data_IF_482056806103
#
_entry.id   IF_482056806103
#
_cell.length_a   1.000
_cell.length_b   1.000
_cell.length_c   1.000
_cell.angle_alpha   90.00
_cell.angle_beta   90.00
_cell.angle_gamma   90.00
#
_symmetry.space_group_name_H-M   'P 1'
#
loop_
_entity.id
_entity.type
_entity.pdbx_description
1 polymer ?
2 polymer ?
3 polymer ?
4 non-polymer ?
5 non-polymer ?
6 water ?
#
# COMPACT_ATOMS: atom_id res chain seq x y z
N UNK A 2 -26.03 8.21 5.55
CA UNK A 2 -24.93 7.90 4.64
C UNK A 2 -24.79 6.37 4.50
N UNK A 3 -24.57 5.91 3.28
CA UNK A 3 -24.42 4.48 3.02
C UNK A 3 -23.03 3.99 3.35
N UNK A 4 -22.95 2.86 4.04
CA UNK A 4 -21.66 2.33 4.43
C UNK A 4 -21.54 0.87 4.13
N UNK A 5 -20.36 0.46 3.65
CA UNK A 5 -19.98 -0.95 3.57
C UNK A 5 -18.77 -1.15 4.47
N UNK A 6 -18.95 -1.90 5.54
CA UNK A 6 -17.85 -2.11 6.49
C UNK A 6 -17.25 -3.52 6.46
N UNK A 7 -15.96 -3.62 6.17
CA UNK A 7 -15.34 -4.95 6.01
C UNK A 7 -14.61 -5.57 7.23
N UNK A 8 -14.51 -6.91 7.23
CA UNK A 8 -13.82 -7.62 8.33
C UNK A 8 -12.31 -7.31 8.32
N UNK A 9 -11.61 -7.70 9.38
CA UNK A 9 -10.21 -7.32 9.54
C UNK A 9 -9.20 -8.17 8.78
N UNK A 10 -7.97 -7.66 8.69
CA UNK A 10 -6.84 -8.36 8.02
C UNK A 10 -6.66 -9.80 8.47
N UNK A 11 -6.33 -10.66 7.52
CA UNK A 11 -6.21 -12.09 7.81
C UNK A 11 -4.89 -12.63 7.29
N UNK A 12 -4.33 -13.59 8.02
CA UNK A 12 -3.13 -14.29 7.57
C UNK A 12 -3.47 -15.75 7.47
N UNK A 13 -3.19 -16.35 6.31
CA UNK A 13 -3.56 -17.71 6.02
C UNK A 13 -2.40 -18.47 5.40
N UNK A 14 -2.37 -19.79 5.62
CA UNK A 14 -1.38 -20.64 5.01
C UNK A 14 -1.86 -21.12 3.64
N UNK A 15 -0.92 -21.42 2.75
CA UNK A 15 -1.26 -22.00 1.45
C UNK A 15 -2.16 -23.22 1.62
N UNK A 16 -3.21 -23.31 0.80
CA UNK A 16 -4.15 -24.41 0.85
C UNK A 16 -5.36 -24.18 1.74
N UNK A 17 -5.32 -23.13 2.55
CA UNK A 17 -6.43 -22.79 3.43
C UNK A 17 -7.51 -22.03 2.67
N UNK A 18 -8.55 -21.63 3.38
CA UNK A 18 -9.62 -20.83 2.79
C UNK A 18 -9.88 -19.62 3.67
N UNK A 19 -10.30 -18.54 3.04
CA UNK A 19 -10.53 -17.32 3.80
C UNK A 19 -11.94 -16.85 3.49
N UNK A 20 -12.59 -16.25 4.47
CA UNK A 20 -13.93 -15.71 4.29
C UNK A 20 -13.96 -14.28 4.80
N UNK A 21 -14.24 -13.36 3.89
CA UNK A 21 -14.22 -11.94 4.18
C UNK A 21 -15.65 -11.45 4.19
N UNK A 22 -15.95 -10.56 5.12
CA UNK A 22 -17.31 -10.03 5.20
C UNK A 22 -17.41 -8.55 4.83
N UNK A 23 -18.63 -8.16 4.48
CA UNK A 23 -18.93 -6.80 4.03
C UNK A 23 -20.30 -6.46 4.60
N UNK A 24 -20.36 -5.65 5.65
CA UNK A 24 -21.60 -5.27 6.31
C UNK A 24 -22.19 -3.98 5.76
N UNK A 25 -23.37 -4.07 5.18
CA UNK A 25 -24.01 -2.92 4.54
C UNK A 25 -24.99 -2.20 5.46
N UNK A 26 -25.05 -0.87 5.34
CA UNK A 26 -26.08 -0.13 6.06
C UNK A 26 -26.44 1.15 5.32
N UNK A 27 -27.62 1.69 5.62
CA UNK A 27 -27.98 3.02 5.15
C UNK A 27 -28.80 3.00 3.88
N UNK A 28 -29.12 1.79 3.44
CA UNK A 28 -29.96 1.62 2.26
C UNK A 28 -30.61 0.24 2.31
N UNK A 29 -31.52 -0.03 1.38
CA UNK A 29 -32.19 -1.33 1.35
C UNK A 29 -31.29 -2.40 0.75
N UNK A 30 -30.75 -3.26 1.60
CA UNK A 30 -29.72 -4.24 1.25
C UNK A 30 -30.09 -5.13 0.07
N UNK A 31 -31.32 -5.62 0.10
CA UNK A 31 -31.75 -6.57 -0.91
C UNK A 31 -32.04 -5.94 -2.29
N UNK A 32 -31.96 -4.61 -2.42
CA UNK A 32 -32.34 -3.97 -3.67
C UNK A 32 -31.19 -3.66 -4.62
N UNK A 33 -29.97 -3.97 -4.20
CA UNK A 33 -28.78 -3.62 -5.01
C UNK A 33 -27.73 -4.74 -5.00
N UNK A 34 -27.12 -4.99 -6.15
CA UNK A 34 -26.11 -6.02 -6.23
C UNK A 34 -24.86 -5.61 -5.44
N UNK A 35 -24.14 -6.61 -4.97
CA UNK A 35 -22.83 -6.38 -4.33
C UNK A 35 -21.78 -7.06 -5.20
N UNK A 36 -20.70 -6.34 -5.51
CA UNK A 36 -19.55 -6.88 -6.24
C UNK A 36 -18.39 -7.07 -5.34
N UNK A 37 -17.56 -8.05 -5.67
CA UNK A 37 -16.31 -8.30 -4.96
C UNK A 37 -15.16 -8.20 -5.95
N UNK A 38 -14.11 -7.47 -5.53
CA UNK A 38 -12.94 -7.24 -6.37
C UNK A 38 -11.71 -7.41 -5.48
N UNK A 39 -10.54 -7.52 -6.09
CA UNK A 39 -9.33 -7.60 -5.27
C UNK A 39 -8.18 -6.89 -5.95
N UNK A 40 -7.16 -6.55 -5.16
CA UNK A 40 -6.00 -5.91 -5.74
C UNK A 40 -4.75 -6.45 -5.03
N UNK A 41 -3.91 -7.15 -5.78
CA UNK A 41 -2.63 -7.67 -5.27
C UNK A 41 -1.62 -6.53 -5.22
N UNK A 42 -0.60 -6.65 -4.36
CA UNK A 42 0.41 -5.60 -4.28
C UNK A 42 1.09 -5.37 -5.63
N UNK A 43 1.13 -4.11 -6.07
CA UNK A 43 1.76 -3.75 -7.32
C UNK A 43 0.94 -4.03 -8.57
N UNK A 44 -0.30 -4.49 -8.39
CA UNK A 44 -1.11 -4.89 -9.55
C UNK A 44 -2.42 -4.14 -9.58
N UNK A 45 -3.21 -4.34 -10.64
CA UNK A 45 -4.43 -3.57 -10.79
C UNK A 45 -5.61 -4.30 -10.15
N UNK A 46 -6.71 -3.58 -10.00
CA UNK A 46 -7.93 -4.16 -9.46
C UNK A 46 -8.41 -5.26 -10.39
N UNK A 47 -8.92 -6.35 -9.82
CA UNK A 47 -9.49 -7.45 -10.61
C UNK A 47 -10.85 -7.83 -10.05
N UNK A 48 -11.84 -7.90 -10.93
CA UNK A 48 -13.20 -8.21 -10.49
C UNK A 48 -13.34 -9.71 -10.25
N UNK A 49 -14.00 -10.10 -9.15
CA UNK A 49 -14.13 -11.51 -8.82
C UNK A 49 -15.52 -12.04 -9.07
N UNK A 50 -16.53 -11.22 -8.75
CA UNK A 50 -17.88 -11.72 -8.95
C UNK A 50 -18.92 -10.79 -8.35
N UNK A 51 -20.18 -11.18 -8.44
CA UNK A 51 -21.25 -10.37 -7.86
C UNK A 51 -22.44 -11.21 -7.41
N UNK A 52 -23.28 -10.61 -6.58
CA UNK A 52 -24.45 -11.30 -6.04
C UNK A 52 -25.66 -10.36 -5.94
N UNK A 53 -26.85 -10.92 -6.22
CA UNK A 53 -28.11 -10.23 -5.95
C UNK A 53 -28.50 -10.65 -4.53
N UNK A 54 -28.38 -9.74 -3.55
CA UNK A 54 -28.65 -10.16 -2.17
C UNK A 54 -30.14 -10.50 -1.93
N UNK A 55 -31.04 -10.07 -2.80
CA UNK A 55 -32.44 -10.42 -2.67
C UNK A 55 -32.67 -11.92 -2.77
N UNK A 56 -32.08 -12.57 -3.77
CA UNK A 56 -32.31 -13.99 -4.01
C UNK A 56 -31.08 -14.88 -3.87
N UNK A 57 -29.92 -14.29 -3.63
CA UNK A 57 -28.72 -15.07 -3.47
C UNK A 57 -28.03 -15.50 -4.73
N UNK A 58 -28.53 -15.07 -5.89
CA UNK A 58 -27.93 -15.48 -7.16
C UNK A 58 -26.55 -14.86 -7.29
N UNK A 59 -25.51 -15.70 -7.39
CA UNK A 59 -24.15 -15.21 -7.53
C UNK A 59 -23.56 -15.65 -8.84
N UNK A 60 -22.75 -14.78 -9.44
CA UNK A 60 -22.05 -15.08 -10.67
C UNK A 60 -20.60 -14.69 -10.57
N UNK A 61 -19.73 -15.45 -11.23
CA UNK A 61 -18.30 -15.31 -10.99
C UNK A 61 -17.49 -15.10 -12.27
N UNK A 62 -16.35 -14.45 -12.11
CA UNK A 62 -15.35 -14.41 -13.16
C UNK A 62 -14.84 -15.83 -13.46
N UNK A 63 -14.64 -16.16 -14.73
CA UNK A 63 -14.14 -17.48 -15.08
C UNK A 63 -12.78 -17.78 -14.44
N UNK A 64 -12.01 -16.73 -14.14
CA UNK A 64 -10.72 -16.88 -13.47
C UNK A 64 -10.81 -17.43 -12.03
N UNK A 65 -11.99 -17.32 -11.42
CA UNK A 65 -12.14 -17.79 -10.04
C UNK A 65 -13.19 -18.87 -9.89
N UNK A 66 -13.96 -19.10 -10.96
CA UNK A 66 -15.02 -20.09 -10.92
C UNK A 66 -14.48 -21.40 -10.36
N UNK A 67 -15.21 -21.96 -9.40
CA UNK A 67 -14.83 -23.23 -8.82
C UNK A 67 -14.08 -23.13 -7.50
N UNK A 68 -13.64 -21.93 -7.14
CA UNK A 68 -13.02 -21.80 -5.82
C UNK A 68 -13.40 -20.52 -5.06
N UNK A 69 -14.34 -19.77 -5.61
CA UNK A 69 -14.93 -18.63 -4.89
C UNK A 69 -16.42 -18.86 -4.65
N UNK A 70 -16.90 -18.48 -3.48
CA UNK A 70 -18.33 -18.50 -3.21
C UNK A 70 -18.67 -17.14 -2.65
N UNK A 71 -19.60 -16.44 -3.27
CA UNK A 71 -20.10 -15.19 -2.69
C UNK A 71 -21.49 -15.48 -2.16
N UNK A 72 -21.77 -15.04 -0.94
CA UNK A 72 -23.06 -15.32 -0.30
C UNK A 72 -23.54 -14.10 0.47
N UNK A 73 -24.71 -14.22 1.08
CA UNK A 73 -25.20 -13.13 1.92
C UNK A 73 -26.08 -13.64 3.04
N UNK A 74 -26.15 -12.84 4.09
CA UNK A 74 -27.06 -13.02 5.21
C UNK A 74 -27.93 -11.78 5.24
N UNK A 75 -29.19 -11.93 4.81
CA UNK A 75 -30.05 -10.77 4.73
C UNK A 75 -30.41 -10.20 6.11
N UNK A 76 -30.58 -11.04 7.12
CA UNK A 76 -30.91 -10.52 8.45
C UNK A 76 -29.77 -9.67 9.00
N UNK A 77 -28.55 -10.04 8.64
CA UNK A 77 -27.37 -9.29 9.06
C UNK A 77 -26.91 -8.25 8.03
N UNK A 78 -27.69 -8.08 6.95
CA UNK A 78 -27.31 -7.21 5.81
C UNK A 78 -25.83 -7.29 5.49
N UNK A 79 -25.34 -8.52 5.38
CA UNK A 79 -23.92 -8.73 5.14
C UNK A 79 -23.66 -9.65 3.93
N UNK A 80 -22.68 -9.32 3.10
CA UNK A 80 -22.22 -10.25 2.09
C UNK A 80 -20.88 -10.85 2.48
N UNK A 81 -20.65 -12.08 2.03
CA UNK A 81 -19.40 -12.77 2.29
C UNK A 81 -18.76 -13.24 1.00
N UNK A 82 -17.44 -13.20 0.96
CA UNK A 82 -16.68 -13.76 -0.13
C UNK A 82 -15.75 -14.82 0.49
N UNK A 83 -15.90 -16.08 0.08
CA UNK A 83 -15.00 -17.15 0.51
C UNK A 83 -14.14 -17.62 -0.65
N UNK A 84 -12.83 -17.61 -0.45
CA UNK A 84 -11.88 -18.02 -1.48
C UNK A 84 -11.07 -19.19 -0.95
N UNK A 85 -11.08 -20.29 -1.70
CA UNK A 85 -10.44 -21.52 -1.26
C UNK A 85 -9.17 -21.84 -2.02
N UNK A 86 -8.43 -22.84 -1.51
CA UNK A 86 -7.18 -23.26 -2.12
C UNK A 86 -6.18 -22.11 -2.31
N UNK A 87 -5.99 -21.33 -1.26
CA UNK A 87 -5.13 -20.15 -1.31
C UNK A 87 -3.68 -20.46 -1.65
N UNK A 88 -3.08 -19.60 -2.47
CA UNK A 88 -1.64 -19.59 -2.71
C UNK A 88 -1.17 -18.17 -2.48
N UNK A 89 0.14 -17.95 -2.54
CA UNK A 89 0.69 -16.61 -2.33
C UNK A 89 0.19 -15.61 -3.37
N UNK A 90 -0.26 -16.10 -4.53
CA UNK A 90 -0.84 -15.24 -5.56
C UNK A 90 -2.15 -14.59 -5.09
N UNK A 91 -2.75 -15.16 -4.05
CA UNK A 91 -3.98 -14.65 -3.50
C UNK A 91 -3.80 -13.56 -2.44
N UNK A 92 -2.56 -13.23 -2.09
CA UNK A 92 -2.33 -12.10 -1.19
C UNK A 92 -2.81 -10.85 -1.87
N UNK A 93 -3.75 -10.17 -1.23
CA UNK A 93 -4.38 -9.00 -1.84
C UNK A 93 -5.31 -8.33 -0.85
N UNK A 94 -5.71 -7.10 -1.21
CA UNK A 94 -6.79 -6.44 -0.53
C UNK A 94 -8.08 -6.81 -1.27
N UNK A 95 -9.05 -7.31 -0.53
CA UNK A 95 -10.35 -7.75 -1.07
C UNK A 95 -11.40 -6.71 -0.70
N UNK A 96 -12.14 -6.20 -1.69
CA UNK A 96 -13.07 -5.09 -1.44
C UNK A 96 -14.45 -5.43 -1.97
N UNK A 97 -15.48 -4.96 -1.28
CA UNK A 97 -16.86 -5.07 -1.82
C UNK A 97 -17.31 -3.70 -2.32
N UNK A 98 -18.31 -3.67 -3.21
CA UNK A 98 -18.85 -2.39 -3.65
C UNK A 98 -20.32 -2.57 -3.98
N UNK A 99 -21.09 -1.53 -3.75
CA UNK A 99 -22.52 -1.61 -4.02
C UNK A 99 -22.82 -1.18 -5.44
N UNK A 100 -23.61 -1.95 -6.16
CA UNK A 100 -24.01 -1.55 -7.52
C UNK A 100 -25.24 -0.65 -7.44
N UNK A 101 -25.10 0.63 -7.75
CA UNK A 101 -26.27 1.48 -7.74
C UNK A 101 -27.18 1.19 -8.91
N UNK A 102 -26.68 0.45 -9.89
CA UNK A 102 -27.51 -0.04 -10.98
C UNK A 102 -27.86 1.04 -11.98
N UNK A 103 -28.95 0.84 -12.73
CA UNK A 103 -29.33 1.80 -13.74
C UNK A 103 -30.54 2.57 -13.27
N UNK A 104 -30.62 3.83 -13.67
CA UNK A 104 -31.77 4.65 -13.33
C UNK A 104 -32.89 4.16 -14.23
N UNK A 105 -33.98 3.72 -13.61
CA UNK A 105 -35.06 3.10 -14.39
C UNK A 105 -35.79 4.14 -15.22
N UNK A 106 -35.74 5.39 -14.78
CA UNK A 106 -36.39 6.48 -15.50
C UNK A 106 -35.54 7.00 -16.67
N UNK A 107 -34.23 7.07 -16.50
CA UNK A 107 -33.35 7.65 -17.53
C UNK A 107 -32.46 6.68 -18.30
N UNK A 108 -32.22 5.49 -17.76
CA UNK A 108 -31.33 4.55 -18.43
C UNK A 108 -29.86 4.79 -18.10
N UNK A 109 -29.57 5.86 -17.37
CA UNK A 109 -28.17 6.12 -17.01
C UNK A 109 -27.65 5.08 -16.03
N UNK A 110 -26.38 4.70 -16.20
CA UNK A 110 -25.74 3.84 -15.19
C UNK A 110 -25.29 4.74 -14.03
N UNK A 111 -25.57 4.30 -12.80
CA UNK A 111 -25.36 5.15 -11.61
C UNK A 111 -24.05 4.89 -10.87
N UNK A 112 -23.38 3.79 -11.17
CA UNK A 112 -22.02 3.53 -10.67
C UNK A 112 -21.93 2.52 -9.53
N UNK A 113 -20.72 1.99 -9.34
CA UNK A 113 -20.41 1.20 -8.15
C UNK A 113 -20.04 2.21 -7.09
N UNK A 114 -20.85 2.28 -6.02
CA UNK A 114 -20.75 3.36 -5.01
C UNK A 114 -21.73 3.04 -3.88
N UNK A 115 -21.27 3.01 -2.63
CA UNK A 115 -19.89 3.18 -2.19
C UNK A 115 -19.13 1.88 -2.25
N UNK A 116 -17.86 1.97 -1.88
CA UNK A 116 -17.01 0.80 -1.79
C UNK A 116 -16.63 0.59 -0.33
N UNK A 117 -16.33 -0.64 0.03
CA UNK A 117 -15.80 -0.95 1.34
C UNK A 117 -14.34 -0.52 1.40
N UNK A 118 -13.79 -0.52 2.62
CA UNK A 118 -12.42 -0.06 2.87
C UNK A 118 -11.36 -1.10 2.45
N UNK A 119 -11.80 -2.32 2.19
CA UNK A 119 -10.89 -3.38 1.85
C UNK A 119 -10.42 -4.18 3.07
N UNK A 120 -10.12 -5.44 2.82
CA UNK A 120 -9.58 -6.33 3.84
C UNK A 120 -8.36 -7.00 3.25
N UNK A 121 -7.21 -6.80 3.90
CA UNK A 121 -6.00 -7.42 3.43
C UNK A 121 -5.96 -8.89 3.86
N UNK A 122 -5.74 -9.78 2.89
CA UNK A 122 -5.47 -11.19 3.18
C UNK A 122 -4.05 -11.52 2.76
N UNK A 123 -3.23 -12.00 3.70
CA UNK A 123 -1.85 -12.36 3.40
C UNK A 123 -1.72 -13.87 3.47
N UNK A 124 -1.23 -14.48 2.38
CA UNK A 124 -1.05 -15.92 2.32
C UNK A 124 0.44 -16.21 2.39
N UNK A 125 0.84 -16.93 3.44
CA UNK A 125 2.27 -17.16 3.68
C UNK A 125 2.45 -18.48 4.40
N UNK A 126 3.57 -19.15 4.13
CA UNK A 126 3.90 -20.40 4.83
C UNK A 126 4.76 -20.15 6.09
N UNK A 127 5.07 -18.90 6.37
CA UNK A 127 5.88 -18.54 7.56
C UNK A 127 5.13 -18.83 8.87
N UNK A 128 5.88 -19.26 9.89
CA UNK A 128 5.30 -19.49 11.21
C UNK A 128 5.43 -18.21 12.01
N UNK A 129 4.54 -18.04 12.99
CA UNK A 129 4.58 -16.88 13.87
C UNK A 129 5.92 -16.85 14.57
N UNK A 130 6.54 -15.67 14.58
CA UNK A 130 7.86 -15.50 15.16
C UNK A 130 7.99 -14.10 15.75
N UNK A 131 8.40 -14.02 17.02
CA UNK A 131 8.65 -12.73 17.65
C UNK A 131 9.98 -12.17 17.16
N UNK A 132 10.14 -10.86 17.24
CA UNK A 132 11.33 -10.22 16.67
C UNK A 132 12.52 -10.34 17.60
N UNK A 133 13.72 -10.31 17.03
CA UNK A 133 14.93 -10.04 17.83
C UNK A 133 15.20 -8.54 17.71
N UNK A 134 15.31 -7.86 18.83
CA UNK A 134 15.51 -6.42 18.82
C UNK A 134 16.96 -6.08 19.15
N UNK A 135 17.62 -5.35 18.26
CA UNK A 135 19.01 -5.00 18.50
C UNK A 135 19.19 -3.48 18.60
N UNK A 136 20.05 -3.03 19.51
CA UNK A 136 20.26 -1.58 19.66
C UNK A 136 21.15 -1.03 18.54
N UNK A 137 20.80 0.14 18.03
CA UNK A 137 21.63 0.85 17.06
C UNK A 137 22.24 2.02 17.81
N UNK A 138 23.46 1.82 18.28
CA UNK A 138 24.12 2.74 19.23
C UNK A 138 24.37 4.11 18.60
N UNK A 139 24.21 5.20 19.39
CA UNK A 139 24.16 6.59 18.89
C UNK A 139 25.27 7.04 17.95
N UNK A 140 24.87 7.84 16.96
CA UNK A 140 25.74 8.40 15.92
C UNK A 140 25.45 9.89 15.68
N UNK A 141 26.50 10.71 15.72
CA UNK A 141 26.34 12.15 15.54
C UNK A 141 26.57 12.58 14.09
N UNK A 146 25.54 16.58 15.00
CA UNK A 146 26.21 17.59 15.80
C UNK A 146 25.73 17.66 17.25
N UNK A 147 24.97 18.71 17.56
CA UNK A 147 24.38 18.85 18.89
C UNK A 147 23.27 17.84 19.09
N UNK A 148 22.97 17.09 18.04
CA UNK A 148 22.05 15.96 18.12
C UNK A 148 22.77 14.67 17.71
N UNK A 149 22.14 13.54 17.97
CA UNK A 149 22.70 12.24 17.61
C UNK A 149 21.55 11.31 17.34
N UNK A 150 21.76 10.36 16.43
CA UNK A 150 20.73 9.41 16.07
C UNK A 150 21.03 8.06 16.72
N UNK A 151 20.04 7.49 17.37
CA UNK A 151 20.20 6.15 17.93
C UNK A 151 18.91 5.41 17.62
N UNK A 152 18.90 4.09 17.66
CA UNK A 152 17.68 3.44 17.26
C UNK A 152 17.60 1.99 17.68
N UNK A 153 16.61 1.29 17.13
CA UNK A 153 16.43 -0.14 17.30
C UNK A 153 16.14 -0.81 15.98
N UNK A 154 16.76 -1.96 15.78
CA UNK A 154 16.48 -2.82 14.66
C UNK A 154 15.56 -3.90 15.16
N UNK A 155 14.41 -4.03 14.53
CA UNK A 155 13.40 -5.01 14.93
C UNK A 155 13.42 -6.09 13.89
N UNK A 156 14.12 -7.19 14.16
CA UNK A 156 14.51 -8.11 13.09
C UNK A 156 13.75 -9.43 13.10
N UNK A 157 13.32 -9.85 11.90
CA UNK A 157 12.81 -11.21 11.66
C UNK A 157 11.57 -11.61 12.44
N UNK A 158 10.47 -10.91 12.21
CA UNK A 158 9.23 -11.27 12.90
C UNK A 158 8.15 -11.60 11.88
N UNK A 159 7.15 -12.34 12.32
CA UNK A 159 5.98 -12.65 11.49
C UNK A 159 4.80 -12.99 12.38
N UNK A 160 3.60 -12.56 11.99
CA UNK A 160 3.35 -11.66 10.87
C UNK A 160 3.39 -10.22 11.34
N UNK A 161 3.01 -9.30 10.47
CA UNK A 161 2.80 -7.95 10.90
C UNK A 161 1.59 -7.94 11.84
N UNK A 162 1.47 -6.91 12.69
CA UNK A 162 2.31 -5.74 12.87
C UNK A 162 3.11 -5.79 14.18
N UNK A 163 4.04 -4.87 14.29
CA UNK A 163 4.79 -4.60 15.51
C UNK A 163 4.48 -3.17 15.90
N UNK A 164 4.45 -2.87 17.20
CA UNK A 164 4.40 -1.48 17.62
C UNK A 164 5.69 -1.09 18.32
N UNK A 165 6.12 0.16 18.12
CA UNK A 165 7.36 0.67 18.68
C UNK A 165 7.13 2.01 19.33
N UNK A 166 7.54 2.15 20.59
CA UNK A 166 7.55 3.44 21.24
C UNK A 166 8.92 3.62 21.86
N UNK A 167 9.18 4.80 22.36
CA UNK A 167 10.44 5.08 23.04
C UNK A 167 10.19 5.63 24.42
N UNK A 168 10.87 5.05 25.39
CA UNK A 168 10.75 5.47 26.78
C UNK A 168 9.28 5.46 27.22
N UNK A 169 8.60 4.38 26.85
CA UNK A 169 7.21 4.15 27.25
C UNK A 169 6.27 5.24 26.74
N UNK A 170 6.68 5.92 25.67
CA UNK A 170 5.85 6.96 25.09
C UNK A 170 6.20 8.37 25.53
N UNK A 171 7.16 8.50 26.43
CA UNK A 171 7.60 9.81 26.92
C UNK A 171 8.52 10.53 25.92
N UNK A 172 9.00 9.79 24.92
CA UNK A 172 9.88 10.37 23.91
C UNK A 172 9.23 10.29 22.54
N UNK A 173 8.98 11.45 21.94
CA UNK A 173 8.34 11.53 20.63
C UNK A 173 9.05 12.52 19.71
N UNK A 174 9.72 13.50 20.31
CA UNK A 174 10.41 14.50 19.50
C UNK A 174 11.61 13.87 18.82
N UNK A 175 11.53 13.78 17.50
CA UNK A 175 12.65 13.27 16.72
C UNK A 175 12.59 11.78 16.49
N UNK A 176 11.44 11.17 16.75
CA UNK A 176 11.24 9.74 16.51
C UNK A 176 10.79 9.46 15.09
N UNK A 177 11.47 8.53 14.42
CA UNK A 177 11.05 8.11 13.10
C UNK A 177 11.12 6.58 12.98
N UNK A 178 9.97 5.95 12.91
CA UNK A 178 9.85 4.50 12.72
C UNK A 178 9.54 4.20 11.25
N UNK A 179 10.43 3.43 10.63
CA UNK A 179 10.32 3.12 9.21
C UNK A 179 9.43 1.92 8.89
N UNK A 180 8.82 1.94 7.70
CA UNK A 180 8.05 0.79 7.21
C UNK A 180 8.90 -0.46 7.16
N UNK A 181 8.26 -1.59 7.39
CA UNK A 181 8.97 -2.86 7.41
C UNK A 181 9.34 -3.32 6.01
N UNK A 182 10.47 -4.00 5.93
CA UNK A 182 10.82 -4.70 4.71
C UNK A 182 10.43 -6.17 4.86
N UNK A 183 9.98 -6.77 3.77
CA UNK A 183 9.65 -8.18 3.75
C UNK A 183 10.79 -8.92 3.08
N UNK A 184 11.44 -9.81 3.83
CA UNK A 184 12.63 -10.51 3.36
C UNK A 184 12.29 -11.80 2.61
N UNK A 185 13.27 -12.34 1.89
CA UNK A 185 13.07 -13.56 1.12
C UNK A 185 12.69 -14.75 2.00
N UNK A 186 13.06 -14.66 3.28
CA UNK A 186 12.69 -15.68 4.27
C UNK A 186 11.20 -15.65 4.60
N UNK A 187 10.54 -14.56 4.24
CA UNK A 187 9.12 -14.39 4.51
C UNK A 187 8.88 -13.72 5.84
N UNK A 188 9.98 -13.29 6.47
CA UNK A 188 9.94 -12.58 7.74
C UNK A 188 10.12 -11.09 7.51
N UNK A 189 9.55 -10.29 8.40
CA UNK A 189 9.66 -8.84 8.31
C UNK A 189 10.77 -8.28 9.19
N UNK A 190 11.30 -7.12 8.81
CA UNK A 190 12.18 -6.36 9.70
C UNK A 190 11.87 -4.87 9.54
N UNK A 191 12.03 -4.10 10.61
CA UNK A 191 11.95 -2.66 10.50
C UNK A 191 12.92 -1.99 11.47
N UNK A 192 13.12 -0.69 11.33
CA UNK A 192 13.95 0.05 12.25
C UNK A 192 13.18 1.27 12.74
N UNK A 193 13.52 1.69 13.94
CA UNK A 193 13.06 2.97 14.48
C UNK A 193 14.25 3.75 14.99
N UNK A 194 14.32 5.02 14.61
CA UNK A 194 15.38 5.84 15.16
C UNK A 194 14.79 7.00 15.92
N UNK A 195 15.66 7.66 16.65
CA UNK A 195 15.33 8.88 17.36
C UNK A 195 16.55 9.78 17.42
N UNK A 196 16.32 11.07 17.23
CA UNK A 196 17.39 12.05 17.31
C UNK A 196 17.31 12.75 18.68
N UNK A 197 18.43 12.79 19.40
CA UNK A 197 18.43 13.26 20.78
C UNK A 197 19.64 14.17 21.03
N UNK A 198 19.59 15.01 22.10
CA UNK A 198 20.76 15.88 22.32
C UNK A 198 22.00 15.07 22.65
N UNK A 199 23.14 15.41 22.07
CA UNK A 199 24.40 14.71 22.36
C UNK A 199 24.78 14.82 23.82
N UNK A 200 24.40 15.93 24.43
CA UNK A 200 24.74 16.20 25.82
C UNK A 200 24.04 15.24 26.78
N UNK A 201 22.99 14.58 26.30
CA UNK A 201 22.16 13.71 27.13
C UNK A 201 22.66 12.27 27.19
N UNK A 202 23.57 11.93 26.27
CA UNK A 202 23.94 10.53 26.08
C UNK A 202 24.59 9.88 27.30
N UNK A 203 25.36 10.65 28.06
CA UNK A 203 25.98 10.11 29.26
C UNK A 203 24.99 9.86 30.38
N UNK A 204 23.89 10.61 30.39
CA UNK A 204 23.03 10.65 31.56
C UNK A 204 21.58 10.19 31.36
N UNK A 205 21.05 10.34 30.16
CA UNK A 205 19.66 9.97 29.91
C UNK A 205 19.53 8.56 29.35
N UNK A 206 18.61 7.77 29.91
CA UNK A 206 18.36 6.41 29.44
C UNK A 206 17.39 6.40 28.24
N UNK A 207 17.74 5.64 27.21
CA UNK A 207 16.88 5.52 26.04
C UNK A 207 16.49 4.07 25.83
N UNK A 208 15.20 3.81 25.85
CA UNK A 208 14.67 2.44 25.69
C UNK A 208 13.63 2.36 24.59
N UNK A 209 13.82 1.43 23.67
CA UNK A 209 12.76 1.21 22.70
C UNK A 209 11.88 0.08 23.18
N UNK A 210 10.58 0.33 23.16
CA UNK A 210 9.56 -0.63 23.53
C UNK A 210 8.92 -1.22 22.32
N UNK A 211 9.14 -2.51 22.10
CA UNK A 211 8.62 -3.20 20.94
C UNK A 211 7.60 -4.23 21.37
N UNK A 212 6.40 -4.15 20.81
CA UNK A 212 5.36 -5.12 21.13
C UNK A 212 4.93 -5.87 19.89
N UNK A 213 4.96 -7.19 19.98
CA UNK A 213 4.51 -8.02 18.89
C UNK A 213 3.40 -8.92 19.40
N UNK A 214 2.17 -8.40 19.34
CA UNK A 214 1.00 -9.13 19.82
C UNK A 214 0.85 -10.58 19.32
N UNK A 215 1.09 -10.84 18.01
CA UNK A 215 0.90 -12.20 17.51
C UNK A 215 1.75 -13.29 18.14
N UNK A 216 2.93 -12.96 18.66
CA UNK A 216 3.79 -13.97 19.27
C UNK A 216 3.77 -13.81 20.77
N UNK A 217 2.93 -12.90 21.24
CA UNK A 217 2.85 -12.51 22.64
C UNK A 217 4.18 -12.10 23.23
N UNK A 218 4.92 -11.29 22.48
CA UNK A 218 6.27 -10.89 22.86
C UNK A 218 6.35 -9.38 23.09
N UNK A 219 7.00 -8.95 24.16
CA UNK A 219 7.34 -7.55 24.34
C UNK A 219 8.82 -7.43 24.67
N UNK A 220 9.51 -6.51 24.02
CA UNK A 220 10.91 -6.27 24.34
C UNK A 220 11.10 -4.80 24.71
N UNK A 221 11.81 -4.54 25.80
CA UNK A 221 12.26 -3.18 26.12
C UNK A 221 13.77 -3.16 26.02
N UNK A 222 14.28 -2.63 24.92
CA UNK A 222 15.70 -2.69 24.64
C UNK A 222 16.39 -1.37 24.95
N UNK A 223 17.35 -1.43 25.88
CA UNK A 223 18.10 -0.24 26.23
C UNK A 223 19.17 0.02 25.17
N UNK A 224 19.28 1.27 24.75
CA UNK A 224 20.24 1.65 23.71
C UNK A 224 21.27 2.58 24.32
N UNK A 225 22.52 2.11 24.42
CA UNK A 225 23.60 2.85 25.07
C UNK A 225 24.65 3.30 24.06
N UNK A 226 25.42 4.34 24.41
CA UNK A 226 26.57 4.71 23.58
C UNK A 226 27.61 3.59 23.58
N UNK A 227 28.48 3.57 22.59
CA UNK A 227 29.52 2.54 22.55
C UNK A 227 30.92 3.12 22.72
N UNK B 4 -9.79 -8.52 -18.10
CA UNK B 4 -8.97 -7.90 -19.13
C UNK B 4 -8.38 -6.55 -18.69
N UNK B 5 -8.16 -5.65 -19.65
CA UNK B 5 -7.38 -4.45 -19.37
C UNK B 5 -7.83 -3.14 -20.02
N UNK B 6 -7.96 -2.11 -19.18
CA UNK B 6 -8.05 -0.74 -19.63
C UNK B 6 -6.68 -0.12 -19.40
N UNK B 7 -6.23 0.68 -20.34
CA UNK B 7 -4.91 1.30 -20.27
C UNK B 7 -4.93 2.79 -19.96
N UNK B 8 -4.23 3.18 -18.88
CA UNK B 8 -4.04 4.57 -18.45
C UNK B 8 -2.54 4.86 -18.33
N UNK B 9 -2.15 6.13 -18.51
CA UNK B 9 -0.74 6.49 -18.26
C UNK B 9 -0.46 6.35 -16.78
N UNK B 10 0.78 6.01 -16.44
CA UNK B 10 1.13 5.81 -15.03
C UNK B 10 1.03 7.10 -14.25
N UNK B 11 1.33 8.22 -14.88
CA UNK B 11 1.26 9.48 -14.16
C UNK B 11 0.83 10.66 -15.03
N UNK B 12 0.35 11.70 -14.36
CA UNK B 12 0.02 12.97 -15.00
C UNK B 12 0.38 14.07 -14.02
N UNK B 13 0.67 15.26 -14.53
CA UNK B 13 1.08 16.34 -13.64
C UNK B 13 0.78 17.67 -14.24
N UNK B 14 0.53 18.66 -13.39
CA UNK B 14 0.32 20.04 -13.86
C UNK B 14 0.42 21.00 -12.69
N UNK B 15 0.54 22.30 -12.97
CA UNK B 15 0.63 23.28 -11.91
C UNK B 15 -0.76 23.72 -11.48
N UNK B 16 -0.88 24.31 -10.28
CA UNK B 16 -2.21 24.75 -9.83
C UNK B 16 -2.87 25.70 -10.82
N UNK B 17 -4.17 25.55 -11.01
CA UNK B 17 -4.92 26.40 -11.90
C UNK B 17 -4.94 25.89 -13.32
N UNK B 18 -4.04 24.97 -13.64
CA UNK B 18 -4.00 24.42 -14.98
C UNK B 18 -5.09 23.38 -15.19
N UNK B 19 -5.25 22.96 -16.43
CA UNK B 19 -6.17 21.88 -16.77
C UNK B 19 -5.35 20.65 -17.09
N UNK B 20 -5.71 19.52 -16.52
CA UNK B 20 -5.02 18.28 -16.83
C UNK B 20 -6.00 17.19 -17.27
N UNK B 21 -5.59 16.38 -18.23
CA UNK B 21 -6.43 15.28 -18.70
C UNK B 21 -5.79 13.92 -18.50
N UNK B 22 -6.61 12.93 -18.17
CA UNK B 22 -6.16 11.56 -17.96
C UNK B 22 -6.94 10.64 -18.90
N UNK B 23 -6.23 9.86 -19.69
CA UNK B 23 -6.90 9.01 -20.67
C UNK B 23 -7.03 7.55 -20.20
N UNK B 24 -8.00 6.88 -20.79
CA UNK B 24 -8.28 5.48 -20.50
C UNK B 24 -8.60 4.88 -21.86
N UNK B 25 -7.86 3.85 -22.26
CA UNK B 25 -8.11 3.18 -23.53
C UNK B 25 -8.53 1.74 -23.33
N UNK B 26 -9.54 1.29 -24.07
CA UNK B 26 -9.98 -0.08 -23.94
C UNK B 26 -10.33 -0.70 -25.28
N UNK B 27 -11.39 -1.49 -25.31
CA UNK B 27 -11.75 -2.23 -26.52
C UNK B 27 -13.23 -2.11 -26.81
N UNK B 28 -13.64 -2.69 -27.93
CA UNK B 28 -15.05 -2.66 -28.30
C UNK B 28 -15.92 -3.33 -27.23
N UNK B 29 -15.38 -4.32 -26.52
CA UNK B 29 -16.20 -5.11 -25.59
C UNK B 29 -16.32 -4.48 -24.19
N UNK B 30 -15.62 -3.38 -23.96
CA UNK B 30 -15.80 -2.63 -22.69
C UNK B 30 -16.17 -1.18 -22.96
N UNK B 31 -15.18 -0.30 -23.15
CA UNK B 31 -15.46 1.10 -23.40
C UNK B 31 -16.29 1.32 -24.68
N UNK B 32 -16.06 0.49 -25.68
CA UNK B 32 -16.79 0.63 -26.94
C UNK B 32 -18.30 0.59 -26.74
N UNK B 33 -18.78 -0.36 -25.95
CA UNK B 33 -20.21 -0.58 -25.83
C UNK B 33 -20.83 -0.15 -24.54
N UNK B 34 -20.01 0.03 -23.51
CA UNK B 34 -20.55 0.36 -22.19
C UNK B 34 -20.00 1.70 -21.68
N UNK B 35 -20.50 2.16 -20.53
CA UNK B 35 -20.04 3.44 -20.02
C UNK B 35 -18.74 3.31 -19.23
N UNK B 36 -18.03 4.43 -19.21
CA UNK B 36 -16.83 4.57 -18.39
C UNK B 36 -17.18 5.34 -17.12
N UNK B 37 -16.57 4.89 -16.02
CA UNK B 37 -16.85 5.46 -14.72
C UNK B 37 -15.50 5.69 -14.07
N UNK B 38 -15.34 6.83 -13.40
CA UNK B 38 -14.02 7.23 -12.90
C UNK B 38 -14.09 7.40 -11.38
N UNK B 39 -12.98 7.02 -10.74
CA UNK B 39 -12.82 7.03 -9.28
C UNK B 39 -11.57 7.76 -8.87
N UNK B 40 -11.66 8.42 -7.72
CA UNK B 40 -10.49 9.03 -7.07
C UNK B 40 -10.12 8.13 -5.91
N UNK B 41 -8.83 7.89 -5.73
CA UNK B 41 -8.33 7.07 -4.65
C UNK B 41 -7.28 7.87 -3.89
N UNK B 42 -7.59 8.12 -2.62
CA UNK B 42 -6.63 8.77 -1.72
C UNK B 42 -6.14 7.75 -0.71
N UNK B 43 -4.94 7.99 -0.13
CA UNK B 43 -4.33 6.98 0.74
C UNK B 43 -5.22 6.59 1.90
N UNK B 44 -5.40 5.28 2.06
CA UNK B 44 -6.14 4.75 3.18
C UNK B 44 -7.63 4.89 3.09
N UNK B 45 -8.13 5.39 1.96
CA UNK B 45 -9.55 5.65 1.83
C UNK B 45 -10.12 4.79 0.72
N UNK B 46 -11.41 4.45 0.81
CA UNK B 46 -12.08 3.73 -0.29
C UNK B 46 -12.20 4.63 -1.53
N UNK B 47 -12.24 4.01 -2.72
CA UNK B 47 -12.40 4.77 -3.96
C UNK B 47 -13.67 5.61 -3.92
N UNK B 48 -13.59 6.82 -4.46
CA UNK B 48 -14.69 7.77 -4.49
C UNK B 48 -15.13 7.96 -5.93
N UNK B 49 -16.40 7.69 -6.22
CA UNK B 49 -16.92 7.89 -7.57
C UNK B 49 -16.92 9.38 -7.94
N UNK B 50 -16.25 9.71 -9.05
CA UNK B 50 -16.16 11.08 -9.54
C UNK B 50 -17.05 11.30 -10.75
N UNK B 51 -17.10 10.28 -11.62
CA UNK B 51 -17.88 10.44 -12.86
C UNK B 51 -18.55 9.10 -13.15
N UNK B 52 -19.86 9.10 -13.45
CA UNK B 52 -20.53 7.88 -13.86
C UNK B 52 -21.20 8.08 -15.20
N UNK B 53 -21.41 6.99 -15.93
CA UNK B 53 -22.10 7.09 -17.23
C UNK B 53 -21.40 8.07 -18.17
N UNK B 54 -20.08 7.93 -18.24
CA UNK B 54 -19.18 8.70 -19.13
C UNK B 54 -18.91 10.12 -18.71
N UNK B 55 -19.95 10.85 -18.33
CA UNK B 55 -19.78 12.28 -18.12
C UNK B 55 -20.63 12.91 -17.01
N UNK B 56 -21.21 12.10 -16.13
CA UNK B 56 -22.14 12.64 -15.14
C UNK B 56 -21.46 12.72 -13.78
N UNK B 57 -21.60 13.85 -13.11
CA UNK B 57 -21.01 14.02 -11.79
C UNK B 57 -22.01 13.69 -10.69
N UNK B 58 -21.63 12.84 -9.72
CA UNK B 58 -22.49 12.59 -8.56
C UNK B 58 -22.59 13.84 -7.69
N UNK B 59 -23.53 13.83 -6.75
CA UNK B 59 -23.67 14.95 -5.83
C UNK B 59 -22.38 15.15 -5.05
N UNK B 60 -21.98 16.40 -4.87
CA UNK B 60 -20.78 16.72 -4.12
C UNK B 60 -19.53 16.93 -4.93
N UNK B 61 -19.48 16.35 -6.12
CA UNK B 61 -18.29 16.44 -6.94
C UNK B 61 -18.20 17.79 -7.64
N UNK B 62 -17.09 18.52 -7.41
CA UNK B 62 -16.85 19.85 -7.98
C UNK B 62 -16.99 19.85 -9.51
N UNK B 63 -17.52 20.93 -10.07
CA UNK B 63 -17.73 20.98 -11.52
C UNK B 63 -16.44 21.09 -12.32
N UNK B 64 -15.30 21.16 -11.63
CA UNK B 64 -14.01 21.20 -12.31
C UNK B 64 -13.58 19.81 -12.78
N UNK B 65 -14.35 18.79 -12.42
CA UNK B 65 -14.13 17.46 -12.93
C UNK B 65 -15.11 17.19 -14.05
N UNK B 66 -14.62 16.74 -15.20
CA UNK B 66 -15.52 16.35 -16.29
C UNK B 66 -15.04 15.09 -16.95
N UNK B 67 -15.92 14.40 -17.67
CA UNK B 67 -15.52 13.18 -18.35
C UNK B 67 -16.06 13.18 -19.75
N UNK B 68 -15.35 12.48 -20.64
CA UNK B 68 -15.83 12.29 -22.02
C UNK B 68 -15.51 10.89 -22.51
N UNK B 69 -16.21 10.43 -23.54
CA UNK B 69 -15.90 9.14 -24.10
C UNK B 69 -16.07 9.27 -25.61
N UNK B 70 -15.19 8.61 -26.34
CA UNK B 70 -15.25 8.58 -27.81
C UNK B 70 -14.67 7.27 -28.33
N UNK B 71 -15.51 6.50 -29.01
CA UNK B 71 -15.09 5.20 -29.50
C UNK B 71 -14.66 4.28 -28.37
N UNK B 72 -13.41 3.84 -28.40
CA UNK B 72 -12.93 2.91 -27.40
C UNK B 72 -12.02 3.62 -26.39
N UNK B 73 -12.08 4.95 -26.38
CA UNK B 73 -11.30 5.69 -25.39
C UNK B 73 -12.12 6.67 -24.58
N UNK B 74 -11.59 7.07 -23.44
CA UNK B 74 -12.31 8.00 -22.59
C UNK B 74 -11.31 8.89 -21.85
N UNK B 75 -11.79 10.01 -21.32
CA UNK B 75 -10.90 10.97 -20.66
C UNK B 75 -11.55 11.63 -19.46
N UNK B 76 -10.77 11.78 -18.41
CA UNK B 76 -11.17 12.56 -17.25
C UNK B 76 -10.39 13.87 -17.32
N UNK B 77 -11.08 14.99 -17.21
CA UNK B 77 -10.39 16.28 -17.17
C UNK B 77 -10.60 16.98 -15.83
N UNK B 78 -9.52 17.54 -15.29
CA UNK B 78 -9.62 18.34 -14.09
C UNK B 78 -9.12 19.73 -14.39
N UNK B 79 -10.00 20.72 -14.29
CA UNK B 79 -9.61 22.11 -14.56
C UNK B 79 -9.44 22.87 -13.26
N UNK B 80 -8.76 24.01 -13.29
CA UNK B 80 -8.52 24.78 -12.07
C UNK B 80 -7.93 23.89 -11.00
N UNK B 81 -6.95 23.10 -11.41
CA UNK B 81 -6.28 22.12 -10.55
C UNK B 81 -5.90 22.72 -9.20
N UNK B 82 -6.23 22.00 -8.13
CA UNK B 82 -5.89 22.39 -6.76
C UNK B 82 -4.99 21.33 -6.14
N UNK B 83 -4.24 21.70 -5.10
CA UNK B 83 -3.33 20.76 -4.47
C UNK B 83 -4.04 19.52 -3.92
N UNK B 84 -5.28 19.69 -3.44
CA UNK B 84 -6.04 18.58 -2.85
C UNK B 84 -6.42 17.54 -3.91
N UNK B 85 -6.26 17.91 -5.18
CA UNK B 85 -6.59 16.98 -6.28
C UNK B 85 -5.48 15.95 -6.52
N UNK B 86 -4.35 16.09 -5.83
CA UNK B 86 -3.28 15.10 -5.91
C UNK B 86 -3.77 13.74 -5.40
N UNK B 87 -3.85 12.74 -6.28
CA UNK B 87 -4.48 11.47 -5.92
C UNK B 87 -4.26 10.47 -7.04
N UNK B 88 -4.70 9.23 -6.82
CA UNK B 88 -4.68 8.26 -7.92
C UNK B 88 -6.07 8.25 -8.57
N UNK B 89 -6.16 8.22 -9.90
CA UNK B 89 -7.49 8.21 -10.54
C UNK B 89 -7.58 6.98 -11.41
N UNK B 90 -8.70 6.24 -11.35
CA UNK B 90 -8.78 5.05 -12.20
C UNK B 90 -10.13 4.96 -12.86
N UNK B 91 -10.16 4.33 -14.04
CA UNK B 91 -11.38 4.17 -14.80
C UNK B 91 -11.90 2.74 -14.68
N UNK B 92 -13.18 2.56 -14.99
CA UNK B 92 -13.84 1.29 -14.79
C UNK B 92 -14.92 1.15 -15.83
N UNK B 93 -15.04 -0.04 -16.40
CA UNK B 93 -16.12 -0.28 -17.38
C UNK B 93 -16.51 -1.73 -17.38
N UNK B 94 -17.77 -2.01 -17.74
CA UNK B 94 -18.22 -3.38 -17.84
C UNK B 94 -17.58 -3.98 -19.10
N UNK B 95 -17.14 -5.23 -19.01
CA UNK B 95 -16.61 -5.93 -20.18
C UNK B 95 -17.53 -7.08 -20.61
N UNK B 96 -17.95 -7.06 -21.87
CA UNK B 96 -18.94 -8.03 -22.37
C UNK B 96 -18.41 -9.46 -22.44
N UNK B 97 -17.09 -9.62 -22.51
CA UNK B 97 -16.50 -10.94 -22.58
C UNK B 97 -16.32 -11.56 -21.21
N UNK B 98 -15.90 -10.72 -20.26
CA UNK B 98 -15.74 -11.11 -18.89
C UNK B 98 -17.10 -11.30 -18.20
N UNK B 99 -18.09 -10.54 -18.65
CA UNK B 99 -19.37 -10.43 -17.97
C UNK B 99 -19.13 -9.93 -16.56
N UNK B 100 -18.26 -8.94 -16.46
CA UNK B 100 -17.89 -8.37 -15.16
C UNK B 100 -17.15 -7.08 -15.43
N UNK B 101 -16.66 -6.45 -14.36
CA UNK B 101 -15.98 -5.18 -14.47
C UNK B 101 -14.49 -5.32 -14.78
N UNK B 102 -13.96 -4.38 -15.56
CA UNK B 102 -12.53 -4.22 -15.74
C UNK B 102 -12.12 -2.79 -15.35
N UNK B 103 -10.88 -2.67 -14.89
CA UNK B 103 -10.38 -1.44 -14.28
C UNK B 103 -9.06 -1.02 -14.90
N UNK B 104 -8.85 0.29 -15.02
CA UNK B 104 -7.54 0.75 -15.48
C UNK B 104 -6.55 0.59 -14.34
N UNK B 105 -5.26 0.69 -14.64
CA UNK B 105 -4.21 0.53 -13.63
C UNK B 105 -4.03 1.75 -12.75
N UNK B 106 -4.71 2.83 -13.10
CA UNK B 106 -4.65 4.06 -12.34
C UNK B 106 -3.58 5.02 -12.83
N UNK B 107 -3.82 6.30 -12.60
CA UNK B 107 -2.88 7.37 -12.95
C UNK B 107 -2.68 8.22 -11.71
N UNK B 108 -1.44 8.33 -11.28
CA UNK B 108 -1.10 9.21 -10.17
C UNK B 108 -0.93 10.66 -10.66
N UNK B 109 -1.83 11.51 -10.24
CA UNK B 109 -1.83 12.92 -10.60
C UNK B 109 -1.02 13.70 -9.60
N UNK B 110 0.09 14.29 -10.05
CA UNK B 110 0.88 15.19 -9.21
C UNK B 110 0.57 16.66 -9.51
N UNK B 111 0.33 17.41 -8.43
CA UNK B 111 0.13 18.84 -8.55
C UNK B 111 1.48 19.48 -8.30
N UNK B 112 2.08 19.98 -9.37
CA UNK B 112 3.45 20.48 -9.35
C UNK B 112 3.60 21.71 -8.48
N UNK B 113 4.77 21.87 -7.88
CA UNK B 113 5.00 23.06 -7.08
C UNK B 113 5.92 22.84 -5.91
N UNK B 114 5.86 21.66 -5.31
CA UNK B 114 6.74 21.37 -4.18
C UNK B 114 8.20 21.28 -4.64
N UNK B 115 9.09 22.04 -3.99
CA UNK B 115 10.49 22.04 -4.46
C UNK B 115 11.25 20.76 -4.08
N UNK B 116 12.32 20.47 -4.80
CA UNK B 116 13.13 19.30 -4.51
C UNK B 116 13.71 19.40 -3.11
N UNK B 117 13.85 18.25 -2.47
CA UNK B 117 14.47 18.22 -1.17
C UNK B 117 15.46 17.08 -1.13
N UNK B 118 16.62 17.31 -0.54
CA UNK B 118 17.71 16.32 -0.56
C UNK B 118 17.59 15.36 0.62
N UNK B 119 18.02 14.10 0.43
CA UNK B 119 17.87 13.12 1.50
C UNK B 119 18.91 13.28 2.59
N UNK B 120 18.48 12.99 3.81
CA UNK B 120 19.37 12.77 4.93
C UNK B 120 19.60 11.26 5.03
N UNK B 121 20.85 10.85 5.19
CA UNK B 121 21.21 9.42 5.23
C UNK B 121 21.95 9.08 6.52
N UNK B 122 21.48 8.05 7.22
CA UNK B 122 22.13 7.56 8.45
C UNK B 122 22.41 6.08 8.25
N UNK B 123 23.64 5.64 8.49
CA UNK B 123 24.03 4.25 8.28
C UNK B 123 24.53 3.71 9.59
N UNK B 124 23.92 2.62 10.06
CA UNK B 124 24.34 1.96 11.29
C UNK B 124 25.03 0.65 10.93
N UNK B 125 26.16 0.36 11.60
CA UNK B 125 26.84 -0.94 11.46
C UNK B 125 26.13 -1.99 12.30
N UNK B 126 26.54 -3.28 12.16
CA UNK B 126 25.94 -4.30 13.03
C UNK B 126 26.23 -4.03 14.49
N UNK B 127 25.24 -4.27 15.35
CA UNK B 127 25.42 -4.17 16.78
C UNK B 127 26.29 -5.32 17.29
N UNK B 128 26.99 -5.09 18.38
CA UNK B 128 27.74 -6.16 19.00
C UNK B 128 26.82 -7.33 19.41
N UNK B 129 25.61 -7.03 19.91
CA UNK B 129 24.68 -8.10 20.28
C UNK B 129 24.24 -8.95 19.09
N UNK B 130 24.02 -8.30 17.94
CA UNK B 130 23.63 -9.08 16.77
C UNK B 130 24.76 -9.99 16.33
N UNK B 131 25.99 -9.46 16.34
CA UNK B 131 27.14 -10.28 16.01
C UNK B 131 27.27 -11.45 16.97
N UNK B 132 26.96 -11.23 18.24
CA UNK B 132 26.94 -12.32 19.22
C UNK B 132 25.87 -13.35 18.93
N UNK B 133 24.83 -12.94 18.20
CA UNK B 133 23.81 -13.87 17.73
C UNK B 133 24.15 -14.49 16.37
N UNK B 134 25.40 -14.32 15.94
CA UNK B 134 25.90 -14.87 14.67
C UNK B 134 25.22 -14.31 13.43
N UNK B 135 24.78 -13.05 13.50
CA UNK B 135 24.20 -12.41 12.33
C UNK B 135 24.80 -11.01 12.18
N UNK B 136 24.64 -10.38 11.02
CA UNK B 136 25.10 -9.00 10.87
C UNK B 136 24.18 -8.29 9.89
N UNK B 137 23.69 -7.11 10.29
CA UNK B 137 22.83 -6.35 9.40
C UNK B 137 23.30 -4.88 9.37
N UNK B 138 23.53 -4.34 8.18
CA UNK B 138 23.79 -2.89 8.05
C UNK B 138 22.47 -2.21 7.72
N UNK B 139 22.21 -1.07 8.37
CA UNK B 139 20.91 -0.40 8.22
C UNK B 139 21.12 1.00 7.68
N UNK B 140 20.60 1.26 6.49
CA UNK B 140 20.70 2.57 5.81
C UNK B 140 19.32 3.25 5.86
N UNK B 141 19.21 4.35 6.59
CA UNK B 141 17.93 5.02 6.74
C UNK B 141 17.96 6.33 5.98
N UNK B 142 16.94 6.58 5.16
CA UNK B 142 16.98 7.70 4.23
C UNK B 142 15.70 8.51 4.43
N UNK B 143 15.83 9.81 4.65
CA UNK B 143 14.63 10.58 4.95
C UNK B 143 14.65 11.98 4.36
N UNK B 144 13.49 12.62 4.40
CA UNK B 144 13.33 14.02 4.02
C UNK B 144 13.67 14.36 2.56
N UNK B 145 13.35 13.47 1.62
CA UNK B 145 13.68 13.79 0.23
C UNK B 145 12.41 13.97 -0.60
N UNK B 146 12.51 14.76 -1.66
CA UNK B 146 11.40 14.98 -2.58
C UNK B 146 11.97 15.33 -3.95
N UNK B 147 11.43 14.74 -5.03
CA UNK B 147 10.35 13.75 -5.12
C UNK B 147 10.70 12.37 -4.55
N UNK B 148 9.74 11.45 -4.57
CA UNK B 148 9.87 10.19 -3.85
C UNK B 148 10.43 9.04 -4.66
N UNK B 149 11.61 9.27 -5.22
CA UNK B 149 12.30 8.30 -6.08
C UNK B 149 13.77 8.38 -5.71
N UNK B 150 14.33 7.24 -5.32
CA UNK B 150 15.74 7.14 -4.96
C UNK B 150 16.29 5.84 -5.51
N UNK B 151 17.60 5.78 -5.64
CA UNK B 151 18.28 4.51 -5.88
C UNK B 151 19.28 4.28 -4.77
N UNK B 152 19.37 3.05 -4.27
CA UNK B 152 20.32 2.73 -3.22
C UNK B 152 21.24 1.63 -3.71
N UNK B 153 22.54 1.85 -3.53
CA UNK B 153 23.54 0.88 -3.94
C UNK B 153 24.45 0.62 -2.76
N UNK B 154 24.90 -0.60 -2.60
CA UNK B 154 25.81 -0.93 -1.50
C UNK B 154 27.17 -1.35 -2.06
N UNK B 155 28.22 -1.07 -1.30
CA UNK B 155 29.57 -1.46 -1.69
C UNK B 155 30.27 -2.20 -0.55
N UNK B 156 31.03 -3.23 -0.91
CA UNK B 156 31.96 -3.86 0.01
C UNK B 156 33.36 -3.42 -0.41
N UNK B 157 34.08 -2.77 0.49
CA UNK B 157 35.24 -1.97 0.11
C UNK B 157 34.83 -1.00 -1.00
N UNK B 158 35.20 -1.29 -2.24
CA UNK B 158 34.81 -0.41 -3.34
C UNK B 158 33.98 -1.12 -4.40
N UNK B 159 33.73 -2.41 -4.18
CA UNK B 159 33.02 -3.21 -5.17
C UNK B 159 31.51 -3.24 -4.90
N UNK B 160 30.70 -3.25 -5.97
CA UNK B 160 29.25 -3.32 -5.79
C UNK B 160 28.81 -4.64 -5.13
N UNK B 161 27.86 -4.53 -4.20
CA UNK B 161 27.22 -5.67 -3.57
C UNK B 161 25.77 -5.74 -4.03
N UNK B 162 25.34 -6.89 -4.50
CA UNK B 162 23.92 -7.09 -4.84
C UNK B 162 23.24 -8.08 -3.91
N UNK B 163 24.00 -9.10 -3.49
CA UNK B 163 23.44 -10.13 -2.63
C UNK B 163 23.16 -9.64 -1.22
N UNK B 164 21.97 -9.97 -0.72
CA UNK B 164 21.62 -9.71 0.67
C UNK B 164 21.10 -8.31 0.92
N UNK B 165 20.66 -7.66 -0.14
CA UNK B 165 20.15 -6.28 -0.03
C UNK B 165 18.62 -6.29 -0.10
N UNK B 166 17.97 -5.59 0.82
CA UNK B 166 16.52 -5.40 0.72
C UNK B 166 16.22 -3.92 0.95
N UNK B 167 15.48 -3.31 0.04
CA UNK B 167 15.21 -1.88 0.11
C UNK B 167 13.71 -1.61 0.07
N UNK B 168 13.20 -0.74 0.95
CA UNK B 168 11.77 -0.42 0.91
C UNK B 168 11.44 0.58 -0.20
N UNK B 169 10.19 0.57 -0.66
CA UNK B 169 9.75 1.62 -1.58
C UNK B 169 9.48 2.88 -0.77
N UNK B 170 9.86 4.05 -1.31
CA UNK B 170 9.72 5.31 -0.57
C UNK B 170 8.27 5.58 -0.15
N UNK B 171 8.09 6.00 1.10
CA UNK B 171 6.76 6.31 1.65
C UNK B 171 6.71 7.73 2.14
N UNK B 172 5.56 8.37 1.99
CA UNK B 172 5.34 9.73 2.47
C UNK B 172 5.46 9.86 3.99
N UNK B 173 6.15 10.90 4.44
CA UNK B 173 6.20 11.26 5.85
C UNK B 173 5.15 12.33 6.16
N UNK B 174 4.97 12.66 7.44
CA UNK B 174 3.98 13.66 7.81
C UNK B 174 4.35 15.04 7.30
N UNK B 175 5.63 15.30 7.07
CA UNK B 175 6.01 16.58 6.46
C UNK B 175 5.94 16.61 4.93
N UNK B 176 5.33 15.60 4.33
CA UNK B 176 5.14 15.46 2.87
C UNK B 176 6.42 15.28 2.05
N UNK B 177 7.51 15.01 2.74
CA UNK B 177 8.69 14.48 2.08
C UNK B 177 8.68 12.97 2.24
N UNK B 178 9.63 12.29 1.61
CA UNK B 178 9.63 10.84 1.58
C UNK B 178 10.76 10.25 2.38
N UNK B 179 10.55 8.99 2.77
CA UNK B 179 11.57 8.21 3.48
C UNK B 179 11.66 6.79 2.90
N UNK B 180 12.82 6.17 3.06
CA UNK B 180 13.02 4.79 2.68
C UNK B 180 14.13 4.20 3.52
N UNK B 181 14.23 2.88 3.53
CA UNK B 181 15.29 2.22 4.27
C UNK B 181 15.85 1.08 3.43
N UNK B 182 17.11 0.75 3.67
CA UNK B 182 17.74 -0.38 2.97
C UNK B 182 18.57 -1.17 3.97
N UNK B 183 18.59 -2.48 3.78
CA UNK B 183 19.27 -3.38 4.72
C UNK B 183 20.25 -4.23 3.93
N UNK B 184 21.45 -4.41 4.47
CA UNK B 184 22.38 -5.36 3.85
C UNK B 184 22.66 -6.47 4.87
N UNK B 185 22.30 -7.70 4.53
CA UNK B 185 22.55 -8.83 5.43
C UNK B 185 23.88 -9.50 5.11
N UNK B 186 24.68 -9.71 6.16
CA UNK B 186 26.00 -10.32 6.08
C UNK B 186 26.20 -11.34 7.19
N UNK B 187 27.19 -12.22 6.97
CA UNK B 187 27.69 -13.07 8.06
C UNK B 187 28.68 -12.20 8.84
N UNK B 188 28.89 -12.51 10.13
CA UNK B 188 29.92 -11.81 10.91
C UNK B 188 31.30 -11.88 10.27
N UNK B 189 31.60 -13.02 9.63
CA UNK B 189 32.88 -13.18 8.99
C UNK B 189 33.06 -12.21 7.82
N UNK B 190 32.00 -12.04 7.03
CA UNK B 190 32.04 -11.07 5.93
C UNK B 190 32.24 -9.64 6.46
N UNK B 191 31.46 -9.28 7.48
CA UNK B 191 31.60 -7.96 8.10
C UNK B 191 33.02 -7.73 8.57
N UNK B 192 33.60 -8.71 9.26
CA UNK B 192 34.92 -8.52 9.85
C UNK B 192 36.05 -8.57 8.82
N UNK B 193 35.79 -9.22 7.68
CA UNK B 193 36.80 -9.47 6.65
C UNK B 193 37.05 -8.30 5.72
N UNK B 194 36.19 -7.30 5.74
CA UNK B 194 36.34 -6.19 4.81
C UNK B 194 36.81 -4.92 5.48
N UNK B 195 37.42 -4.02 4.72
CA UNK B 195 37.87 -2.77 5.29
C UNK B 195 36.69 -1.86 5.63
N UNK B 196 35.67 -1.90 4.77
CA UNK B 196 34.49 -1.05 4.96
C UNK B 196 33.29 -1.53 4.13
N UNK B 197 32.11 -1.03 4.45
CA UNK B 197 30.94 -1.19 3.60
C UNK B 197 30.33 0.20 3.47
N UNK B 198 29.66 0.43 2.36
CA UNK B 198 29.07 1.75 2.11
C UNK B 198 27.67 1.64 1.61
N UNK B 199 26.82 2.59 2.01
CA UNK B 199 25.51 2.73 1.39
C UNK B 199 25.46 4.06 0.64
N UNK B 200 25.14 3.95 -0.65
CA UNK B 200 25.20 5.06 -1.58
C UNK B 200 23.79 5.36 -2.10
N UNK B 201 23.31 6.58 -1.84
CA UNK B 201 21.93 6.96 -2.15
C UNK B 201 21.91 8.03 -3.21
N UNK B 202 21.27 7.75 -4.35
CA UNK B 202 21.21 8.72 -5.43
C UNK B 202 19.78 9.23 -5.58
N UNK B 203 19.69 10.56 -5.70
CA UNK B 203 18.42 11.26 -5.79
C UNK B 203 18.58 12.47 -6.68
N UNK B 204 17.80 12.51 -7.77
CA UNK B 204 17.81 13.64 -8.69
C UNK B 204 19.23 13.97 -9.16
N UNK B 205 20.02 12.92 -9.41
CA UNK B 205 21.35 13.10 -9.93
C UNK B 205 22.44 13.46 -8.93
N UNK B 206 22.07 13.61 -7.66
CA UNK B 206 23.06 13.81 -6.60
C UNK B 206 23.21 12.54 -5.77
N UNK B 207 24.40 12.31 -5.23
CA UNK B 207 24.66 11.09 -4.46
C UNK B 207 25.18 11.40 -3.07
N UNK B 208 24.67 10.70 -2.05
CA UNK B 208 25.23 10.75 -0.70
C UNK B 208 25.73 9.37 -0.33
N UNK B 209 26.98 9.28 0.10
CA UNK B 209 27.51 7.97 0.48
C UNK B 209 27.98 7.96 1.91
N UNK B 210 27.56 6.95 2.66
CA UNK B 210 28.01 6.81 4.04
C UNK B 210 28.76 5.51 4.15
N UNK B 211 29.76 5.47 5.02
CA UNK B 211 30.64 4.30 5.09
C UNK B 211 30.87 3.89 6.54
N UNK B 212 30.87 2.59 6.83
CA UNK B 212 31.16 2.11 8.17
C UNK B 212 32.21 1.00 8.08
N UNK B 213 32.91 0.76 9.18
CA UNK B 213 34.01 -0.20 9.20
C UNK B 213 33.99 -0.95 10.52
N UNK B 214 34.38 -2.24 10.50
CA UNK B 214 34.38 -3.03 11.73
C UNK B 214 35.38 -2.49 12.72
N UNK B 215 36.43 -1.86 12.21
CA UNK B 215 37.43 -1.20 13.05
C UNK B 215 36.81 -0.13 13.95
N UNK C 1 -22.46 -10.50 -22.80
CA UNK C 1 -23.71 -9.79 -22.58
C UNK C 1 -23.40 -8.32 -22.30
N UNK C 2 -24.19 -7.40 -22.86
CA UNK C 2 -23.90 -6.00 -22.59
C UNK C 2 -24.22 -5.66 -21.11
N UNK C 3 -23.76 -4.52 -20.63
CA UNK C 3 -23.90 -4.20 -19.16
C UNK C 3 -25.37 -4.13 -18.70
N UNK C 4 -26.20 -3.42 -19.48
CA UNK C 4 -27.59 -3.28 -19.08
C UNK C 4 -28.29 -4.63 -19.11
N UNK C 5 -28.10 -5.44 -20.17
CA UNK C 5 -28.70 -6.78 -20.21
C UNK C 5 -28.28 -7.66 -19.05
N UNK C 6 -26.98 -7.58 -18.73
CA UNK C 6 -26.44 -8.41 -17.65
C UNK C 6 -27.06 -8.00 -16.31
N UNK C 7 -27.16 -6.69 -16.11
CA UNK C 7 -27.70 -6.14 -14.86
C UNK C 7 -29.21 -6.45 -14.77
N UNK C 8 -29.89 -6.37 -15.91
CA UNK C 8 -31.31 -6.74 -15.94
C UNK C 8 -31.54 -8.21 -15.57
N UNK C 9 -30.74 -9.10 -16.12
CA UNK C 9 -30.86 -10.49 -15.77
C UNK C 9 -30.54 -10.78 -14.31
N UNK C 10 -29.49 -10.14 -13.80
CA UNK C 10 -29.06 -10.46 -12.45
C UNK C 10 -30.10 -9.92 -11.47
N UNK C 11 -30.56 -8.69 -11.66
CA UNK C 11 -31.38 -8.02 -10.62
C UNK C 11 -32.86 -8.19 -10.87
#
# INVERSE_FOLDING_TARGET
EVQLLEQSGAEVKRPGASVKVSCKASGYTFTSYAIHWVRQAPGQRLEWMGWINPGNGNAKYSQRFQGRVIISRDTSATTSYMELSSLTSEDTAVYSCARDRGFDLLTGHYLGLDPWGQGTLVTVSSASTKGPSVFPLAPSSKSTSGGTAALGCLVKDYFPEPVTVSWNSGALTSGVHTFPAVLQSSGLYSLSSVVTVPSSSLGTQTYICNVNHKPSNTKVDKKVEPKSCGS
EIELTLTQPASASATPGQRVTISCSGSSSNIGGNTVNWYQHLPGAAPKLLIHNNDLRPSGVPDRFSGSKSGTSASLAVSGLQSEDEADYFCAAWDDGLNGWVFGGGTKLTVLGQPKAAPSVTLFPPSSEELQANKATLVCLISDFYPGAVTVAWKADSSPVKAGVETTTPSKQSNNKYAASSYLSLTPEQWKSHKSYSCQVTHEGSTVEKTVAPTECS
TGHRMAWDMMMX
#
